data_IF_239332245179
#
_entry.id   IF_239332245179
#
_cell.length_a   1.000
_cell.length_b   1.000
_cell.length_c   1.000
_cell.angle_alpha   90.00
_cell.angle_beta   90.00
_cell.angle_gamma   90.00
#
_symmetry.space_group_name_H-M   'P 1'
#
loop_
_entity.id
_entity.type
_entity.pdbx_description
1 polymer ?
#
# COMPACT_ATOMS: atom_id res chain seq x y z
N UNK A 1 5.53 27.51 6.09
CA UNK A 1 4.72 25.91 6.28
C UNK A 1 5.93 24.74 6.28
N UNK A 2 5.57 23.65 7.37
CA UNK A 2 6.31 22.47 7.09
C UNK A 2 6.11 22.14 6.00
N UNK A 3 7.06 21.30 4.91
CA UNK A 3 6.75 20.44 3.85
C UNK A 3 6.56 18.95 4.36
N UNK A 4 5.53 18.50 4.10
CA UNK A 4 4.93 17.08 4.63
C UNK A 4 4.82 16.12 3.15
N UNK A 5 6.06 15.23 3.41
CA UNK A 5 6.34 14.12 2.39
C UNK A 5 4.84 13.64 1.72
N UNK A 6 4.92 13.48 0.70
CA UNK A 6 4.26 12.24 0.03
C UNK A 6 3.42 10.67 0.95
N UNK A 7 4.61 10.25 1.68
CA UNK A 7 4.41 9.15 2.21
C UNK A 7 3.54 9.16 3.79
N UNK A 8 4.04 10.46 4.43
CA UNK A 8 3.12 10.74 5.12
C UNK A 8 2.06 10.73 5.51
N UNK A 9 1.61 12.08 4.08
CA UNK A 9 0.28 12.13 3.61
C UNK A 9 -0.22 10.94 3.12
N UNK A 10 -0.60 9.93 2.38
CA UNK A 10 -0.76 8.63 2.06
C UNK A 10 -1.01 8.01 3.52
N UNK A 11 0.44 7.82 4.06
CA UNK A 11 0.01 7.37 5.83
C UNK A 11 -1.58 7.77 6.80
N UNK A 12 -1.46 9.27 6.68
CA UNK A 12 -2.95 10.20 7.38
C UNK A 12 -3.80 9.98 6.79
N UNK A 13 -3.91 9.50 5.01
CA UNK A 13 -5.19 9.22 4.27
C UNK A 13 -5.28 7.92 4.27
N UNK A 14 -4.68 7.17 4.36
CA UNK A 14 -4.65 5.29 4.67
C UNK A 14 -5.52 5.23 5.93
N UNK A 15 -5.22 6.05 7.26
CA UNK A 15 -5.75 6.01 8.44
C UNK A 15 -7.24 6.74 8.38
N UNK A 16 -7.20 7.70 7.73
CA UNK A 16 -8.70 8.33 7.82
C UNK A 16 -9.77 8.04 6.90
N UNK A 17 -9.24 7.37 6.03
CA UNK A 17 -10.13 6.93 4.99
C UNK A 17 -10.46 5.81 4.61
N UNK A 18 -9.61 4.73 5.68
CA UNK A 18 -9.79 3.16 5.60
C UNK A 18 -10.01 2.74 6.99
N UNK A 19 -9.34 2.89 7.40
CA UNK A 19 -9.15 2.21 9.04
C UNK A 19 -10.51 2.73 9.80
N UNK A 20 -10.67 4.08 9.69
CA UNK A 20 -11.26 5.01 10.61
C UNK A 20 -13.02 3.98 9.75
N UNK A 21 -13.34 4.56 8.92
CA UNK A 21 -14.74 4.01 8.51
C UNK A 21 -14.88 2.59 7.82
N UNK A 22 -13.80 2.09 8.37
CA UNK A 22 -13.88 0.60 8.66
C UNK A 22 -13.89 0.03 9.93
N UNK A 23 -13.73 0.76 11.04
CA UNK A 23 -13.74 0.54 12.42
C UNK A 23 -14.79 0.94 12.26
N UNK A 24 -15.56 2.22 12.34
CA UNK A 24 -17.18 2.48 12.41
C UNK A 24 -17.91 1.48 11.94
N UNK A 25 -18.02 1.12 11.17
CA UNK A 25 -18.56 -0.11 10.05
C UNK A 25 -18.90 -1.08 11.11
N UNK A 26 -17.64 -1.81 11.49
CA UNK A 26 -17.47 -2.90 12.40
C UNK A 26 -18.36 -2.56 13.95
N UNK A 27 -17.81 -1.04 14.49
CA UNK A 27 -18.42 -1.06 15.62
C UNK A 27 -20.21 -0.94 15.65
N UNK A 28 -20.57 -0.63 14.72
CA UNK A 28 -22.17 -0.28 14.27
C UNK A 28 -22.76 -1.90 14.41
N UNK A 29 -22.06 -2.80 13.37
CA UNK A 29 -21.99 -4.31 13.26
C UNK A 29 -22.07 -5.06 14.47
N UNK A 30 -21.18 -4.49 15.27
CA UNK A 30 -21.32 -5.50 16.61
C UNK A 30 -22.03 -5.40 17.55
N UNK A 31 -22.73 -3.63 17.59
CA UNK A 31 -23.10 -3.47 18.53
C UNK A 31 -24.76 -3.45 18.83
N UNK A 32 -25.28 -4.61 17.82
CA UNK A 32 -26.65 -5.21 17.84
C UNK A 32 -26.52 -6.22 18.63
N UNK A 33 -24.96 -7.31 18.20
CA UNK A 33 -24.76 -8.28 19.13
C UNK A 33 -25.08 -8.33 20.76
N UNK A 34 -24.16 -7.26 21.16
CA UNK A 34 -23.59 -7.10 22.34
C UNK A 34 -25.26 -6.37 22.95
N UNK A 35 -25.76 -5.34 22.57
CA UNK A 35 -27.14 -4.76 22.89
C UNK A 35 -28.34 -5.70 23.10
N UNK A 36 -28.40 -7.02 22.15
CA UNK A 36 -29.07 -7.97 21.83
C UNK A 36 -28.85 -8.55 23.49
N UNK A 37 -27.67 -9.22 23.87
CA UNK A 37 -27.18 -9.97 24.55
C UNK A 37 -27.43 -9.22 26.29
N UNK A 38 -27.37 -8.09 26.43
CA UNK A 38 -27.35 -6.79 27.50
C UNK A 38 -28.95 -7.16 28.02
N UNK A 39 -29.77 -6.83 26.81
CA UNK A 39 -31.20 -6.29 26.92
C UNK A 39 -32.21 -8.05 26.74
N UNK A 40 -31.13 -9.63 26.73
CA UNK A 40 -32.01 -10.50 26.35
C UNK A 40 -32.90 -10.54 25.68
N UNK A 41 -33.00 -9.50 24.25
CA UNK A 41 -33.97 -9.45 23.41
C UNK A 41 -33.58 -9.89 21.81
N UNK A 42 -34.00 -11.03 21.56
CA UNK A 42 -33.34 -11.63 20.33
C UNK A 42 -34.32 -10.67 19.44
N UNK A 43 -33.81 -9.68 18.33
CA UNK A 43 -34.67 -8.94 17.51
C UNK A 43 -33.90 -9.18 16.17
N UNK A 44 -34.29 -10.31 15.25
CA UNK A 44 -33.39 -10.25 13.96
C UNK A 44 -33.39 -9.76 13.11
N UNK A 45 -34.33 -8.09 13.07
CA UNK A 45 -33.98 -6.96 12.47
C UNK A 45 -33.09 -5.98 12.97
N UNK A 46 -32.89 -5.98 14.03
CA UNK A 46 -31.45 -5.40 15.15
C UNK A 46 -30.48 -5.15 13.99
N UNK A 47 -29.97 -6.38 14.06
CA UNK A 47 -28.74 -7.39 13.11
C UNK A 47 -28.95 -6.82 11.54
N UNK A 48 -29.71 -6.47 10.84
CA UNK A 48 -29.84 -6.22 9.44
C UNK A 48 -30.11 -4.42 9.80
N UNK A 49 -30.41 -3.88 10.53
CA UNK A 49 -30.15 -2.46 10.90
C UNK A 49 -28.91 -2.06 11.42
N UNK A 50 -28.17 -2.64 12.52
CA UNK A 50 -26.76 -2.34 12.57
C UNK A 50 -25.88 -2.82 11.32
N UNK A 51 -26.08 -3.85 10.41
CA UNK A 51 -25.52 -3.98 9.38
C UNK A 51 -25.28 -2.80 8.37
N UNK A 52 -26.87 -2.06 8.26
CA UNK A 52 -26.75 -1.44 6.69
C UNK A 52 -26.38 -0.09 7.84
N UNK A 53 -27.00 0.17 8.63
CA UNK A 53 -26.37 1.20 9.46
C UNK A 53 -24.87 1.45 9.71
N UNK A 54 -24.16 0.65 10.14
CA UNK A 54 -22.41 0.61 9.85
C UNK A 54 -21.91 0.80 8.36
N UNK A 55 -22.82 0.76 7.38
CA UNK A 55 -21.91 1.08 6.29
C UNK A 55 -22.35 2.50 5.98
N UNK A 56 -23.60 2.72 6.22
CA UNK A 56 -24.03 4.05 5.80
C UNK A 56 -23.29 5.27 6.76
N UNK A 57 -22.83 5.11 8.14
CA UNK A 57 -22.09 5.82 8.52
C UNK A 57 -20.24 5.54 8.27
N UNK A 58 -19.95 4.31 7.72
CA UNK A 58 -18.60 4.61 7.17
C UNK A 58 -18.35 5.51 6.22
N UNK A 59 -19.67 5.06 5.44
CA UNK A 59 -19.25 5.47 3.87
C UNK A 59 -19.61 7.48 4.01
N UNK A 60 -20.51 7.77 5.15
CA UNK A 60 -20.99 9.22 5.40
C UNK A 60 -19.39 9.73 5.75
N UNK A 61 -18.91 8.50 7.04
CA UNK A 61 -17.38 9.45 7.33
C UNK A 61 -16.42 9.94 5.83
N UNK A 62 -16.65 8.35 5.32
CA UNK A 62 -15.76 8.64 4.15
C UNK A 62 -15.62 9.35 3.08
N UNK A 63 -17.23 10.18 2.75
CA UNK A 63 -17.48 11.25 2.31
C UNK A 63 -17.23 12.66 2.85
N UNK A 64 -17.09 13.00 3.73
CA UNK A 64 -16.46 13.86 4.31
C UNK A 64 -14.99 13.82 4.33
N UNK A 65 -14.98 12.97 4.99
CA UNK A 65 -13.30 12.77 5.67
C UNK A 65 -12.12 12.97 4.11
N UNK A 66 -12.67 12.63 3.39
CA UNK A 66 -11.98 12.36 2.15
C UNK A 66 -11.83 13.98 1.25
N UNK A 67 -12.63 14.73 1.47
CA UNK A 67 -12.45 16.25 1.07
C UNK A 67 -11.31 17.46 1.75
N UNK A 68 -11.86 16.93 3.35
CA UNK A 68 -11.26 17.43 3.84
C UNK A 68 -9.55 17.10 4.56
N UNK A 69 -9.52 15.90 3.92
CA UNK A 69 -7.86 15.31 3.68
C UNK A 69 -7.62 15.58 2.62
N UNK A 70 -7.84 16.05 1.31
CA UNK A 70 -7.43 16.44 0.17
C UNK A 70 -6.78 17.98 0.18
N UNK A 71 -7.76 18.67 0.95
CA UNK A 71 -7.80 20.18 1.22
C UNK A 71 -5.97 19.73 1.93
N UNK A 72 -6.06 19.44 3.03
CA UNK A 72 -4.83 19.26 3.92
C UNK A 72 -3.89 18.66 3.21
N UNK A 73 -4.12 17.73 2.32
CA UNK A 73 -2.76 17.49 1.89
C UNK A 73 -1.96 18.17 0.50
N UNK A 74 -2.60 19.14 -0.45
CA UNK A 74 -2.64 19.82 -1.19
C UNK A 74 -1.69 21.23 -0.79
N UNK A 75 -2.30 21.42 0.67
CA UNK A 75 -1.77 22.88 1.60
C UNK A 75 -0.15 22.34 2.21
N UNK A 76 -0.08 20.80 2.25
CA UNK A 76 1.07 20.68 2.30
C UNK A 76 2.33 19.84 2.36
N UNK A 77 1.55 19.30 0.88
CA UNK A 77 2.64 18.51 0.08
C UNK A 77 2.51 19.26 -0.61
N UNK A 78 4.28 19.00 -1.43
CA UNK A 78 5.48 19.83 -2.28
C UNK A 78 4.68 19.17 -3.73
N UNK A 79 5.07 18.09 -3.69
CA UNK A 79 4.63 17.00 -5.34
C UNK A 79 3.23 16.62 -5.33
N UNK A 80 2.43 17.45 -6.06
CA UNK A 80 1.00 17.03 -5.62
C UNK A 80 0.26 15.88 -7.00
N UNK A 81 1.48 16.23 -8.24
CA UNK A 81 1.01 15.13 -9.18
C UNK A 81 1.30 13.79 -8.25
N UNK A 82 2.48 13.56 -8.12
CA UNK A 82 2.82 12.29 -7.17
C UNK A 82 2.07 11.68 -6.10
N UNK A 83 1.45 12.52 -5.38
CA UNK A 83 0.18 12.68 -4.44
C UNK A 83 -1.00 12.06 -4.60
N UNK A 84 -1.65 12.62 -5.99
CA UNK A 84 -2.73 12.04 -6.46
C UNK A 84 -2.60 10.91 -7.23
N UNK A 85 -1.34 10.67 -7.89
CA UNK A 85 -1.37 9.19 -8.58
C UNK A 85 -1.38 8.53 -7.90
N UNK A 86 -0.51 8.37 -6.37
CA UNK A 86 -0.17 7.30 -5.49
C UNK A 86 -1.42 7.38 -4.72
N UNK A 87 -2.49 8.14 -4.14
CA UNK A 87 -3.96 8.32 -3.77
C UNK A 87 -4.64 7.36 -4.51
N UNK A 88 -5.02 7.63 -5.96
CA UNK A 88 -5.76 6.94 -6.80
C UNK A 88 -5.41 5.55 -6.79
N UNK A 89 -4.22 5.31 -7.09
CA UNK A 89 -3.63 3.88 -6.67
C UNK A 89 -3.82 2.91 -5.49
N UNK A 90 -3.98 4.00 -4.55
CA UNK A 90 -3.84 3.11 -3.09
C UNK A 90 -5.02 2.60 -3.12
N UNK A 91 -6.19 3.51 -3.97
CA UNK A 91 -7.58 3.96 -3.76
C UNK A 91 -8.10 4.45 -2.88
N UNK A 92 -7.57 5.39 -1.95
CA UNK A 92 -7.63 6.13 -1.18
C UNK A 92 -8.99 7.35 -1.50
N UNK A 93 -8.67 8.08 -2.47
CA UNK A 93 -10.00 8.68 -3.37
C UNK A 93 -9.83 7.84 -5.00
N UNK A 94 -11.03 8.67 -5.16
CA UNK A 94 -11.44 8.10 -6.91
C UNK A 94 -10.60 8.76 -8.20
N UNK A 95 -11.03 8.67 -9.00
CA UNK A 95 -10.20 9.04 -9.88
C UNK A 95 -11.02 10.24 -10.53
N UNK A 96 -10.57 11.54 -10.69
CA UNK A 96 -11.49 12.28 -11.28
C UNK A 96 -12.26 12.24 -12.11
N UNK A 97 -13.67 12.33 -12.22
CA UNK A 97 -14.60 12.23 -12.93
C UNK A 97 -15.54 10.95 -12.75
N UNK A 98 -14.91 10.14 -11.65
CA UNK A 98 -15.96 9.01 -11.89
C UNK A 98 -17.15 9.02 -11.34
N UNK A 99 -17.99 8.41 -11.20
CA UNK A 99 -19.33 8.23 -10.18
C UNK A 99 -19.17 8.38 -8.64
N UNK A 100 -18.45 7.76 -8.61
CA UNK A 100 -17.94 7.86 -6.31
C UNK A 100 -17.37 8.83 -6.77
N UNK A 101 -16.46 10.09 -7.21
CA UNK A 101 -16.35 11.39 -7.13
C UNK A 101 -17.11 12.29 -6.71
N UNK A 102 -18.64 11.82 -7.20
CA UNK A 102 -20.05 12.89 -6.99
C UNK A 102 -21.09 12.64 -5.46
N UNK A 103 -19.46 11.74 -5.05
CA UNK A 103 -20.58 11.24 -3.58
C UNK A 103 -19.81 11.84 -2.80
N UNK A 104 -18.88 12.47 -3.03
CA UNK A 104 -17.88 13.23 -2.32
C UNK A 104 -18.73 15.04 -1.64
N UNK A 105 -19.04 14.54 -0.28
CA UNK A 105 -19.43 15.95 0.22
C UNK A 105 -18.38 17.29 0.57
N UNK A 106 -18.64 18.16 0.01
CA UNK A 106 -18.00 19.64 -0.26
C UNK A 106 -19.00 20.66 -0.62
N UNK A 107 -18.51 21.68 0.64
CA UNK A 107 -19.12 22.83 0.54
C UNK A 107 -18.64 24.06 -0.20
N UNK A 108 -19.31 24.82 -0.62
CA UNK A 108 -18.67 26.14 -1.50
C UNK A 108 -17.42 26.33 -1.19
N UNK A 109 -17.27 26.79 -0.03
CA UNK A 109 -16.13 26.80 0.39
C UNK A 109 -14.52 26.26 0.31
N UNK A 110 -14.95 24.86 0.07
CA UNK A 110 -14.30 23.57 0.02
C UNK A 110 -13.65 23.53 -1.56
N UNK A 111 -14.75 23.44 -2.16
CA UNK A 111 -14.85 23.37 -3.64
C UNK A 111 -14.02 25.01 -4.01
N UNK A 112 -14.58 26.31 -4.19
CA UNK A 112 -13.48 27.83 -4.38
C UNK A 112 -11.89 27.32 -3.99
N UNK A 113 -11.88 26.47 -2.64
CA UNK A 113 -10.82 26.40 -2.04
C UNK A 113 -9.72 25.39 -2.89
N UNK A 114 -10.45 24.03 -3.11
CA UNK A 114 -9.84 23.02 -3.86
C UNK A 114 -9.35 23.88 -5.37
N UNK A 115 -10.35 23.74 -5.98
CA UNK A 115 -9.78 24.83 -7.45
C UNK A 115 -8.52 25.90 -7.39
N UNK A 116 -8.75 26.56 -6.05
CA UNK A 116 -7.48 27.41 -6.12
C UNK A 116 -5.90 26.60 -5.98
N UNK A 117 -6.33 25.52 -5.21
CA UNK A 117 -5.16 24.31 -4.97
C UNK A 117 -4.49 23.92 -6.08
N UNK A 118 -6.02 23.49 -6.93
CA UNK A 118 -5.77 23.07 -8.34
C UNK A 118 -5.06 23.47 -9.31
N UNK A 119 -4.97 24.74 -9.26
CA UNK A 119 -4.23 25.65 -10.27
C UNK A 119 -2.24 25.24 -10.02
N UNK A 120 -2.58 24.83 -8.45
CA UNK A 120 -0.81 24.69 -8.58
C UNK A 120 -0.13 22.80 -8.93
N UNK A 121 -1.49 22.30 -9.80
CA UNK A 121 -1.09 21.19 -10.88
C UNK A 121 -0.82 21.79 -12.35
N UNK A 122 -0.36 22.96 -12.33
CA UNK A 122 -0.07 23.65 -13.91
C UNK A 122 1.40 23.97 -12.98
N UNK A 123 1.95 23.62 -12.39
CA UNK A 123 3.58 23.76 -11.99
C UNK A 123 3.47 21.86 -12.26
N UNK A 124 5.19 21.46 -12.75
CA UNK A 124 5.67 20.23 -12.62
C UNK A 124 6.05 20.19 -11.47
N UNK A 125 6.07 18.79 -10.67
CA UNK A 125 6.65 18.55 -9.31
C UNK A 125 7.75 18.45 -9.64
N UNK A 126 8.62 19.26 -8.58
CA UNK A 126 10.36 19.32 -8.36
C UNK A 126 10.55 18.35 -7.76
N UNK A 127 11.71 17.94 -8.77
CA UNK A 127 12.73 16.77 -8.42
C UNK A 127 13.49 17.39 -7.59
N UNK A 128 14.12 16.80 -6.64
CA UNK A 128 14.70 17.24 -5.71
C UNK A 128 15.86 16.10 -5.12
N UNK A 129 17.01 16.38 -5.00
CA UNK A 129 17.93 15.27 -3.94
C UNK A 129 17.66 15.25 -2.36
N UNK A 130 17.33 14.35 -1.94
CA UNK A 130 16.41 14.01 -0.52
C UNK A 130 17.97 13.42 0.28
N UNK A 131 18.66 13.59 1.29
CA UNK A 131 19.69 13.83 1.94
C UNK A 131 18.91 12.47 2.72
N UNK A 132 17.70 12.43 3.62
CA UNK A 132 17.13 11.41 4.11
C UNK A 132 17.12 10.03 2.93
N UNK A 133 17.13 9.86 2.10
CA UNK A 133 17.48 8.52 1.27
C UNK A 133 19.39 8.59 1.02
N UNK A 134 19.24 7.45 1.40
CA UNK A 134 20.56 6.49 2.02
C UNK A 134 21.31 6.57 0.87
N UNK A 135 22.91 6.86 0.63
CA UNK A 135 23.70 6.69 -0.85
C UNK A 135 22.96 4.73 -1.18
N UNK A 136 23.01 4.37 -0.77
CA UNK A 136 22.31 2.97 -0.96
C UNK A 136 21.24 2.46 -0.34
N UNK A 137 20.26 2.27 -0.97
CA UNK A 137 19.03 1.44 -0.19
C UNK A 137 19.12 0.10 -0.61
N UNK A 138 19.10 -0.21 0.61
CA UNK A 138 19.10 -1.60 0.56
C UNK A 138 17.66 -2.57 1.39
N UNK A 139 16.77 -3.31 0.44
CA UNK A 139 15.41 -3.76 1.17
C UNK A 139 15.63 -5.07 1.41
N UNK A 140 15.36 -5.65 2.75
CA UNK A 140 15.33 -6.54 2.76
C UNK A 140 13.75 -7.26 2.59
N UNK A 141 13.28 -8.41 3.00
CA UNK A 141 12.06 -9.07 3.95
C UNK A 141 11.65 -8.36 4.75
N UNK A 142 10.06 -8.14 4.67
CA UNK A 142 9.53 -7.56 5.78
C UNK A 142 9.43 -8.58 7.12
N UNK A 143 10.54 -8.28 8.15
CA UNK A 143 10.70 -9.38 9.36
C UNK A 143 9.24 -9.85 10.02
N UNK A 144 8.71 -8.66 10.39
CA UNK A 144 7.46 -8.51 10.97
C UNK A 144 6.09 -9.32 9.91
N UNK A 145 6.06 -9.45 8.85
CA UNK A 145 5.08 -9.98 7.94
C UNK A 145 5.82 -11.81 7.83
N UNK A 146 6.80 -11.88 8.06
CA UNK A 146 7.44 -13.38 7.73
C UNK A 146 7.37 -13.63 9.26
N UNK A 147 7.27 -13.33 10.03
CA UNK A 147 7.26 -14.05 11.94
C UNK A 147 6.08 -14.41 12.09
N UNK A 148 5.22 -12.98 11.59
CA UNK A 148 3.59 -13.29 11.18
C UNK A 148 3.40 -14.90 10.02
N UNK A 149 3.67 -15.26 9.42
CA UNK A 149 3.55 -15.74 8.06
C UNK A 149 4.16 -17.59 8.85
N UNK A 150 4.75 -17.31 9.92
CA UNK A 150 5.89 -18.56 10.48
C UNK A 150 4.91 -18.89 11.90
N UNK A 151 4.51 -17.92 12.40
CA UNK A 151 3.12 -17.90 13.47
C UNK A 151 2.10 -18.60 12.94
N UNK A 152 1.55 -18.15 11.74
CA UNK A 152 0.31 -19.12 11.04
C UNK A 152 0.46 -20.18 10.75
N UNK A 153 1.54 -20.27 10.01
CA UNK A 153 2.09 -21.61 9.85
C UNK A 153 2.01 -22.78 10.98
N UNK A 154 2.67 -22.48 12.02
CA UNK A 154 2.75 -23.43 13.03
C UNK A 154 1.16 -23.19 13.78
N UNK A 155 0.61 -21.82 13.87
CA UNK A 155 -0.79 -22.74 14.18
C UNK A 155 -1.36 -23.54 13.27
N UNK A 156 -1.64 -23.31 12.03
CA UNK A 156 -1.99 -24.64 11.35
C UNK A 156 -1.33 -25.79 11.24
N UNK A 157 -0.10 -25.93 11.74
CA UNK A 157 -0.40 -27.37 12.37
C UNK A 157 -0.25 -27.86 13.79
N UNK A 158 -0.80 -27.01 14.49
CA UNK A 158 -1.46 -27.17 15.89
C UNK A 158 -2.63 -27.60 15.71
N UNK A 159 -3.72 -26.61 14.47
CA UNK A 159 -4.94 -27.02 14.35
C UNK A 159 -5.40 -28.33 14.00
N UNK A 160 -4.28 -29.03 12.94
CA UNK A 160 -3.98 -30.35 12.39
C UNK A 160 -3.72 -31.10 13.51
N UNK A 161 -2.75 -30.87 13.97
CA UNK A 161 -2.82 -31.88 15.53
C UNK A 161 -3.92 -32.27 16.35
N UNK A 162 -4.53 -31.22 16.62
CA UNK A 162 -6.35 -31.20 17.10
C UNK A 162 -7.51 -32.05 16.38
N UNK A 163 -7.81 -31.67 14.88
CA UNK A 163 -8.44 -32.55 14.06
C UNK A 163 -8.19 -33.91 14.53
N UNK A 164 -6.54 -34.27 14.42
CA UNK A 164 -6.19 -35.70 14.58
C UNK A 164 -6.76 -36.31 15.38
N UNK A 165 -6.96 -35.59 16.92
CA UNK A 165 -7.82 -36.36 18.40
C UNK A 165 -8.74 -35.97 17.78
N UNK A 166 -9.67 -35.06 17.54
CA UNK A 166 -11.07 -35.40 17.51
C UNK A 166 -11.59 -35.64 16.41
N UNK A 167 -11.22 -37.28 15.50
CA UNK A 167 -11.70 -37.91 14.29
C UNK A 167 -12.56 -36.99 13.42
N UNK A 168 -11.30 -36.09 12.97
CA UNK A 168 -11.50 -35.04 11.93
C UNK A 168 -11.53 -36.15 10.56
N UNK A 169 -11.58 -35.68 9.12
CA UNK A 169 -11.36 -36.05 7.91
C UNK A 169 -10.08 -36.38 8.33
N UNK A 170 -9.10 -37.41 7.82
CA UNK A 170 -7.75 -37.97 8.26
C UNK A 170 -7.56 -36.85 6.86
N UNK A 171 -7.78 -37.01 5.03
CA UNK A 171 -7.21 -36.39 4.48
C UNK A 171 -7.66 -34.65 4.91
N UNK A 172 -8.42 -34.06 4.88
CA UNK A 172 -8.74 -32.69 5.40
C UNK A 172 -7.15 -32.33 6.58
N UNK A 173 -6.95 -33.32 7.80
CA UNK A 173 -6.42 -32.93 8.49
C UNK A 173 -4.40 -33.18 7.77
N UNK A 174 -4.88 -34.22 6.61
CA UNK A 174 -3.18 -34.17 6.09
C UNK A 174 -3.04 -32.57 5.48
N UNK A 175 -4.13 -32.37 4.60
CA UNK A 175 -3.98 -31.22 3.88
C UNK A 175 -3.52 -29.77 4.61
N UNK A 176 -3.91 -29.76 5.73
CA UNK A 176 -3.92 -28.39 6.71
C UNK A 176 -2.31 -28.76 7.35
N UNK A 177 -1.94 -30.23 7.81
CA UNK A 177 -0.76 -30.21 8.11
C UNK A 177 0.26 -29.82 6.72
N UNK A 178 0.15 -30.16 5.55
CA UNK A 178 0.94 -30.23 4.54
C UNK A 178 0.84 -28.53 4.17
N UNK A 179 -0.02 -27.72 4.34
CA UNK A 179 0.00 -26.38 3.96
C UNK A 179 0.69 -25.77 5.18
N UNK A 180 0.37 -25.92 6.42
CA UNK A 180 0.96 -25.28 7.28
C UNK A 180 2.84 -25.49 7.37
N UNK A 181 3.44 -26.74 7.29
CA UNK A 181 4.87 -27.05 6.98
C UNK A 181 5.24 -26.18 5.85
N UNK A 182 4.42 -26.35 4.74
CA UNK A 182 5.38 -25.44 3.59
C UNK A 182 4.83 -23.93 3.82
N UNK A 183 4.33 -23.03 4.41
CA UNK A 183 3.96 -22.36 5.35
C UNK A 183 5.28 -21.75 5.95
N UNK A 184 5.20 -22.54 7.11
CA UNK A 184 6.58 -22.53 8.19
C UNK A 184 7.68 -22.40 7.58
N UNK A 185 7.67 -23.53 6.40
CA UNK A 185 9.39 -23.23 5.87
C UNK A 185 9.41 -22.37 4.97
N UNK A 186 8.21 -21.95 4.31
CA UNK A 186 8.70 -20.87 3.46
C UNK A 186 9.08 -19.26 4.10
N UNK A 187 8.10 -18.83 5.37
CA UNK A 187 8.79 -18.37 6.17
C UNK A 187 10.01 -18.15 6.61
N UNK A 188 9.94 -19.30 7.17
CA UNK A 188 11.42 -19.21 7.99
C UNK A 188 12.83 -19.52 6.81
N UNK A 189 12.30 -19.75 5.83
CA UNK A 189 13.61 -19.07 4.47
C UNK A 189 13.48 -17.79 4.18
N UNK A 190 12.61 -16.88 3.88
CA UNK A 190 12.69 -15.80 3.86
C UNK A 190 13.32 -14.64 5.50
N UNK A 191 12.82 -15.60 6.58
CA UNK A 191 13.27 -14.74 7.68
C UNK A 191 15.01 -15.50 7.96
N UNK A 192 15.06 -15.88 7.90
CA UNK A 192 16.75 -16.10 7.66
C UNK A 192 17.55 -15.43 6.50
N UNK A 193 17.01 -15.27 5.17
CA UNK A 193 18.13 -14.81 4.31
C UNK A 193 18.22 -13.41 4.64
N UNK A 194 19.46 -13.45 5.14
CA UNK A 194 19.84 -12.16 5.33
C UNK A 194 20.54 -11.24 3.63
N UNK A 195 20.34 -11.56 2.68
CA UNK A 195 20.87 -11.37 1.43
C UNK A 195 19.92 -10.32 0.95
N UNK A 196 20.03 -9.07 0.73
CA UNK A 196 19.07 -8.40 0.19
C UNK A 196 18.47 -8.93 -1.34
N UNK A 197 17.26 -8.34 -1.46
CA UNK A 197 16.12 -8.77 -2.29
C UNK A 197 15.92 -7.92 -3.58
N UNK A 198 16.34 -6.52 -3.13
CA UNK A 198 16.32 -5.84 -3.60
C UNK A 198 17.52 -4.40 -2.94
N UNK A 199 18.35 -4.06 -4.01
CA UNK A 199 19.24 -3.14 -3.51
C UNK A 199 19.42 -1.95 -4.69
N UNK A 200 18.90 -0.43 -4.63
CA UNK A 200 19.10 0.66 -4.77
C UNK A 200 20.38 1.82 -5.03
N UNK A 201 20.96 2.40 -5.64
CA UNK A 201 21.98 3.19 -5.91
C UNK A 201 22.32 3.73 -6.82
N UNK A 202 23.08 4.95 -6.77
CA UNK A 202 23.23 5.96 -8.06
C UNK A 202 24.02 5.21 -9.16
N UNK A 203 24.34 3.95 -9.02
CA UNK A 203 25.29 3.26 -9.96
C UNK A 203 24.25 2.14 -10.70
N UNK A 204 23.11 1.68 -9.92
CA UNK A 204 21.74 1.12 -10.70
C UNK A 204 21.19 0.48 -9.56
N UNK A 205 20.49 -0.67 -9.96
CA UNK A 205 19.37 -1.53 -9.76
C UNK A 205 19.84 -2.96 -9.66
N UNK A 206 20.19 -3.69 -8.16
CA UNK A 206 20.46 -5.22 -8.37
C UNK A 206 19.11 -5.52 -7.42
N UNK A 207 18.51 -6.89 -8.34
CA UNK A 207 17.73 -7.90 -7.98
C UNK A 207 17.58 -8.91 -7.67
N UNK A 208 17.03 -9.48 -6.20
CA UNK A 208 17.41 -11.07 -5.99
C UNK A 208 18.82 -11.63 -5.73
N UNK A 209 20.18 -11.00 -5.58
CA UNK A 209 21.25 -11.45 -5.79
C UNK A 209 21.97 -11.39 -6.83
N UNK A 210 21.05 -10.87 -8.29
CA UNK A 210 21.61 -10.82 -9.54
C UNK A 210 22.75 -9.61 -9.83
N UNK A 211 23.13 -9.90 -10.77
CA UNK A 211 23.88 -8.45 -11.54
C UNK A 211 23.25 -7.41 -11.66
N UNK A 212 23.80 -6.47 -11.09
CA UNK A 212 23.61 -4.81 -11.11
C UNK A 212 23.16 -4.42 -12.51
N UNK A 213 22.29 -3.59 -12.49
CA UNK A 213 21.19 -3.23 -13.69
C UNK A 213 21.91 -1.82 -13.78
N UNK A 214 22.89 -1.19 -14.89
CA UNK A 214 22.91 0.17 -14.63
C UNK A 214 22.02 0.82 -15.15
N UNK A 215 21.83 2.40 -14.32
CA UNK A 215 20.88 3.25 -15.10
C UNK A 215 20.67 3.70 -16.43
N UNK A 216 22.12 3.18 -17.34
CA UNK A 216 22.13 3.45 -18.01
C UNK A 216 21.01 2.74 -19.65
N UNK A 217 21.05 1.34 -18.44
CA UNK A 217 20.33 0.35 -19.15
C UNK A 217 18.70 0.51 -18.90
N UNK A 218 18.48 0.68 -17.80
CA UNK A 218 17.35 1.05 -17.03
C UNK A 218 16.43 2.11 -17.97
N UNK A 219 15.22 1.25 -18.87
CA UNK A 219 14.47 2.58 -19.74
C UNK A 219 13.43 2.64 -19.09
N UNK A 220 13.04 2.04 -18.29
CA UNK A 220 11.53 2.05 -17.42
C UNK A 220 11.51 1.62 -16.26
N UNK A 221 11.06 2.14 -15.20
CA UNK A 221 10.53 1.18 -13.82
C UNK A 221 9.36 1.61 -13.13
N UNK A 222 8.59 0.50 -13.26
CA UNK A 222 7.21 0.87 -12.82
C UNK A 222 6.73 -0.67 -11.96
N UNK A 223 5.87 0.33 -10.90
CA UNK A 223 4.77 0.20 -9.80
C UNK A 223 3.67 -0.55 -10.57
N UNK A 224 3.73 -2.03 -10.65
CA UNK A 224 2.68 -2.45 -11.18
C UNK A 224 1.70 -3.47 -10.54
N UNK A 225 0.36 -3.05 -10.44
CA UNK A 225 -0.58 -4.33 -10.00
C UNK A 225 -1.16 -5.24 -10.44
N UNK A 226 -0.93 -6.55 -10.28
CA UNK A 226 -1.28 -7.69 -11.57
C UNK A 226 -2.57 -8.57 -10.10
N UNK A 227 -3.46 -8.91 -10.97
CA UNK A 227 -4.03 -9.76 -10.72
C UNK A 227 -5.37 -8.83 -10.22
N UNK A 228 -6.51 -9.64 -9.69
CA UNK A 228 -7.85 -9.28 -10.17
C UNK A 228 -8.40 -9.94 -8.35
N UNK A 229 -9.72 -8.62 -7.33
CA UNK A 229 -10.06 -8.92 -6.24
C UNK A 229 -9.10 -9.73 -5.33
N UNK A 230 -9.10 -10.95 -4.62
CA UNK A 230 -8.19 -11.40 -3.57
C UNK A 230 -6.96 -11.38 -4.15
N UNK A 231 -6.55 -12.18 -5.04
CA UNK A 231 -4.88 -12.01 -5.79
C UNK A 231 -4.67 -11.29 -6.32
N UNK A 232 -4.39 -10.10 -5.47
CA UNK A 232 -3.92 -8.66 -5.96
C UNK A 232 -2.06 -8.66 -5.86
N UNK A 233 -1.40 -8.83 -6.48
CA UNK A 233 0.04 -8.83 -6.15
C UNK A 233 0.50 -7.68 -6.80
N UNK A 234 2.02 -6.89 -5.37
CA UNK A 234 2.24 -5.62 -6.51
C UNK A 234 4.05 -6.18 -6.74
N UNK A 235 4.42 -5.41 -8.35
CA UNK A 235 5.42 -5.66 -8.79
C UNK A 235 6.03 -4.56 -9.02
N UNK A 236 7.11 -4.97 -8.91
CA UNK A 236 8.45 -3.71 -9.03
C UNK A 236 8.62 -4.22 -10.73
N UNK A 237 8.54 -3.96 -12.02
CA UNK A 237 8.90 -3.69 -13.16
C UNK A 237 9.94 -3.41 -13.49
N UNK A 238 11.21 -3.81 -14.14
CA UNK A 238 12.21 -2.89 -14.53
C UNK A 238 12.33 -3.42 -15.68
N UNK A 239 12.44 -2.27 -16.83
CA UNK A 239 12.68 -3.02 -18.33
C UNK A 239 13.77 -2.46 -18.81
N UNK A 240 15.22 -3.18 -18.79
CA UNK A 240 16.64 -2.55 -19.04
C UNK A 240 16.84 -3.89 -20.24
N UNK A 241 17.88 -2.95 -21.30
CA UNK A 241 17.26 -3.47 -22.67
C UNK A 241 16.60 -4.16 -23.24
N UNK A 242 16.06 -5.26 -23.99
CA UNK A 242 15.10 -5.92 -24.17
C UNK A 242 14.45 -6.67 -23.31
N UNK A 243 15.03 -6.89 -22.24
CA UNK A 243 14.59 -7.77 -20.96
C UNK A 243 13.49 -6.76 -19.94
N UNK A 244 12.76 -7.80 -19.17
CA UNK A 244 12.45 -7.48 -17.91
C UNK A 244 12.37 -8.07 -17.00
N UNK A 245 12.82 -7.58 -15.44
CA UNK A 245 12.81 -8.04 -14.41
C UNK A 245 11.32 -7.56 -13.60
N UNK A 246 10.95 -8.72 -13.39
CA UNK A 246 9.91 -8.24 -12.23
C UNK A 246 10.18 -9.17 -10.82
N UNK A 247 9.68 -7.97 -9.54
CA UNK A 247 10.04 -8.02 -8.31
C UNK A 247 8.47 -7.62 -7.57
N UNK A 248 8.47 -9.06 -6.67
CA UNK A 248 7.31 -8.71 -5.95
C UNK A 248 7.43 -7.98 -4.73
N UNK A 249 6.65 -7.30 -4.47
CA UNK A 249 7.25 -5.80 -3.23
C UNK A 249 6.37 -5.93 -2.43
N UNK A 250 5.23 -7.02 -2.33
CA UNK A 250 4.51 -6.89 -0.95
C UNK A 250 4.55 -7.93 0.23
N UNK A 251 6.17 -8.24 0.01
CA UNK A 251 6.63 -8.77 0.89
C UNK A 251 7.80 -8.12 1.80
N UNK A 252 7.97 -7.00 0.94
CA UNK A 252 9.33 -6.30 1.73
C UNK A 252 9.41 -5.19 2.39
N UNK A 253 10.46 -5.30 3.22
CA UNK A 253 10.35 -4.22 4.34
C UNK A 253 10.44 -2.45 3.95
N UNK A 254 9.86 -2.42 2.48
CA UNK A 254 9.80 -1.01 2.45
C UNK A 254 8.44 -0.86 1.61
N UNK A 255 7.41 0.40 1.95
CA UNK A 255 6.37 0.64 1.50
C UNK A 255 6.72 1.20 0.08
N UNK A 256 5.35 0.99 -0.84
CA UNK A 256 5.57 1.11 -2.24
C UNK A 256 5.58 2.96 -2.57
N UNK A 257 5.60 3.99 -1.89
CA UNK A 257 6.06 5.23 -1.99
C UNK A 257 7.41 5.33 -1.22
N UNK A 258 7.55 5.08 -0.47
CA UNK A 258 9.22 5.16 -0.13
C UNK A 258 10.24 4.41 -1.04
N UNK A 259 9.99 3.03 -1.94
CA UNK A 259 10.45 2.35 -3.20
C UNK A 259 10.39 3.12 -4.28
N UNK A 260 9.53 3.97 -4.42
CA UNK A 260 9.39 4.54 -5.42
C UNK A 260 10.31 6.10 -5.27
N UNK A 261 9.74 6.38 -3.91
CA UNK A 261 10.72 7.99 -3.72
C UNK A 261 12.01 7.93 -4.11
N UNK A 262 12.77 6.44 -3.54
CA UNK A 262 14.27 6.00 -3.40
C UNK A 262 14.42 5.42 -5.00
N UNK A 263 13.33 4.92 -6.01
CA UNK A 263 14.02 5.20 -7.33
C UNK A 263 14.25 6.79 -7.62
N UNK A 264 13.26 7.16 -7.64
CA UNK A 264 13.25 8.67 -7.92
C UNK A 264 14.91 9.23 -8.11
N UNK A 265 15.14 9.21 -6.31
CA UNK A 265 16.12 10.10 -5.93
C UNK A 265 17.17 9.67 -6.23
N UNK A 266 17.81 8.00 -6.39
CA UNK A 266 18.63 7.62 -6.84
C UNK A 266 19.11 7.78 -8.60
N UNK A 267 18.12 8.08 -8.94
CA UNK A 267 17.79 8.12 -10.61
C UNK A 267 18.57 9.83 -10.59
N UNK A 268 18.02 10.43 -9.78
CA UNK A 268 18.54 11.79 -10.25
C UNK A 268 19.69 12.09 -9.88
N UNK A 269 19.94 11.62 -8.59
CA UNK A 269 21.60 11.19 -7.88
C UNK A 269 22.72 10.76 -9.19
N UNK A 270 22.32 10.03 -10.22
CA UNK A 270 23.17 9.23 -11.39
C UNK A 270 22.94 10.16 -12.53
N UNK A 271 21.64 10.94 -12.73
CA UNK A 271 21.97 12.06 -13.25
C UNK A 271 22.57 13.45 -12.94
N UNK A 272 22.76 14.17 -11.83
CA UNK A 272 23.31 14.74 -11.50
C UNK A 272 25.06 14.51 -11.70
N UNK A 273 25.59 13.08 -11.63
CA UNK A 273 26.84 12.44 -11.53
C UNK A 273 27.24 12.45 -13.09
N UNK A 274 26.53 12.85 -14.04
CA UNK A 274 26.85 12.34 -15.81
C UNK A 274 26.87 13.67 -15.80
N UNK A 275 26.97 14.59 -15.05
CA UNK A 275 27.34 16.09 -15.89
C UNK A 275 26.13 16.63 -16.65
N UNK A 276 24.94 16.65 -16.24
CA UNK A 276 23.88 17.64 -15.82
C UNK A 276 23.54 18.05 -18.21
N UNK A 277 24.05 17.47 -18.95
CA UNK A 277 23.88 17.48 -20.64
C UNK A 277 22.48 16.50 -20.40
N UNK A 278 21.62 16.68 -21.03
CA UNK A 278 20.36 16.06 -21.36
C UNK A 278 19.50 15.74 -20.37
N UNK A 279 17.98 16.47 -19.88
CA UNK A 279 17.25 15.74 -19.09
C UNK A 279 16.33 15.02 -19.95
N UNK A 280 16.15 14.00 -19.82
CA UNK A 280 15.12 12.65 -20.42
C UNK A 280 14.02 13.47 -19.83
N UNK A 281 12.87 14.12 -20.15
CA UNK A 281 11.69 13.87 -20.44
C UNK A 281 10.63 12.85 -19.79
N UNK A 282 10.38 12.96 -18.68
CA UNK A 282 9.54 11.52 -18.35
C UNK A 282 8.29 11.73 -18.85
N UNK A 283 8.10 11.07 -19.96
CA UNK A 283 6.47 10.59 -20.35
C UNK A 283 5.83 9.69 -19.15
N UNK A 284 4.75 10.57 -18.50
CA UNK A 284 4.14 9.70 -17.71
C UNK A 284 3.21 8.59 -18.59
#
# INVERSE_FOLDING_TARGET
>A
MEQVTVDVALRKGNIQLKVVPVALMLLFMVAPFVVSELVEVHIGWLFATGFIGGFVVGWLWWSFAVTHWRIWAYEHVRNIHELMEMAVNEKLIWPKGSFFERTEVRTKAQRELLLQLEARFATPDEQMDDPAVPARTVVLYSRLQMAFLLAWGIGMIGFAAYLFTTDGSPLVTLLIAAMGVWVTVDGARKLLRDRPVLVISSEGIMLNDGPRIPWTEVHKTRLVQRGSGRSTRHMLEVHHGDTRSDLEIGSLGISKGALRHALKVHRLRWELQQGGEGVPTFVA
#
